data_IF_747728858660
#
_entry.id   IF_747728858660
#
_cell.length_a   1.000
_cell.length_b   1.000
_cell.length_c   1.000
_cell.angle_alpha   90.00
_cell.angle_beta   90.00
_cell.angle_gamma   90.00
#
_symmetry.space_group_name_H-M   'P 1'
#
loop_
_entity.id
_entity.type
_entity.pdbx_description
1 polymer ?
#
# COMPACT_ATOMS: atom_id res chain seq x y z
N UNK A 1 -14.35 16.08 -3.80
CA UNK A 1 -14.11 15.65 -2.14
C UNK A 1 -12.86 15.07 -2.54
N UNK A 2 -12.41 15.66 -1.20
CA UNK A 2 -10.89 15.74 -0.97
C UNK A 2 -10.65 14.08 -0.55
N UNK A 3 -10.44 13.25 -0.93
CA UNK A 3 -9.88 12.12 -0.16
C UNK A 3 -8.55 12.14 0.24
N UNK A 4 -8.53 12.19 1.60
CA UNK A 4 -7.63 12.40 2.80
C UNK A 4 -6.33 11.12 2.47
N UNK A 5 -5.74 11.13 1.42
CA UNK A 5 -4.89 9.82 1.16
C UNK A 5 -3.75 10.11 2.44
N UNK A 6 -3.87 8.99 3.06
CA UNK A 6 -2.49 8.94 4.44
C UNK A 6 -1.39 8.03 3.98
N UNK A 7 -0.37 8.31 3.84
CA UNK A 7 0.94 7.77 3.41
C UNK A 7 1.15 6.67 4.11
N UNK A 8 1.49 5.48 3.76
CA UNK A 8 2.06 4.17 5.09
C UNK A 8 3.52 4.09 4.86
N UNK A 9 4.59 4.89 5.40
CA UNK A 9 6.21 4.93 5.53
C UNK A 9 6.36 4.07 6.26
N UNK A 10 5.79 3.40 7.48
CA UNK A 10 6.54 2.46 8.22
C UNK A 10 5.94 0.77 8.25
N UNK A 11 6.60 -0.08 8.09
CA UNK A 11 6.29 -1.31 8.35
C UNK A 11 5.01 -1.56 9.18
N UNK A 12 5.23 -0.98 10.54
CA UNK A 12 3.62 -0.95 11.39
C UNK A 12 2.26 -0.84 10.72
N UNK A 13 2.53 0.56 9.80
CA UNK A 13 1.65 1.37 9.27
C UNK A 13 1.18 0.14 8.23
N UNK A 14 2.24 -0.59 7.39
CA UNK A 14 1.79 -1.63 6.52
C UNK A 14 1.09 -2.49 7.11
N UNK A 15 1.70 -3.76 8.06
CA UNK A 15 1.24 -4.25 8.71
C UNK A 15 -0.32 -3.96 9.55
N UNK A 16 -0.94 -2.61 10.13
CA UNK A 16 -1.96 -2.39 10.65
C UNK A 16 -3.20 -2.37 9.78
N UNK A 17 -2.46 -1.53 8.52
CA UNK A 17 -3.49 -1.37 7.25
C UNK A 17 -3.97 -3.15 6.64
N UNK A 18 -2.96 -4.03 6.74
CA UNK A 18 -3.58 -5.48 6.08
C UNK A 18 -4.04 -5.97 7.69
N UNK A 19 -3.80 -5.90 8.84
CA UNK A 19 -4.49 -6.70 9.41
C UNK A 19 -5.89 -5.63 10.32
N UNK A 20 -6.22 -4.87 9.64
CA UNK A 20 -7.25 -3.36 9.60
C UNK A 20 -8.13 -4.16 8.14
N UNK A 21 -7.42 -5.20 7.12
CA UNK A 21 -8.34 -5.07 5.96
C UNK A 21 -9.09 -3.77 5.24
N UNK A 22 -7.49 -2.81 5.22
CA UNK A 22 -7.96 -1.58 4.60
C UNK A 22 -7.11 -1.47 3.23
N UNK A 23 -8.00 -1.13 1.82
CA UNK A 23 -7.40 -1.09 1.20
C UNK A 23 -6.48 -0.01 0.58
N UNK A 24 -5.35 -0.57 0.52
CA UNK A 24 -4.34 0.12 -0.18
C UNK A 24 -3.98 0.82 -1.53
N UNK A 25 -3.88 1.64 -2.36
CA UNK A 25 -3.30 1.95 -3.43
C UNK A 25 -1.82 2.39 -3.33
N UNK A 26 -1.21 1.77 -4.58
CA UNK A 26 -0.22 2.08 -5.32
C UNK A 26 0.23 3.21 -5.90
N UNK A 27 1.50 3.83 -5.78
CA UNK A 27 1.98 4.19 -6.66
C UNK A 27 3.10 4.65 -6.86
N UNK A 28 3.96 5.07 -8.39
CA UNK A 28 5.32 5.32 -8.47
C UNK A 28 5.07 6.97 -8.94
N UNK A 29 6.13 7.35 -8.53
CA UNK A 29 5.82 9.02 -8.67
C UNK A 29 4.54 9.70 -8.13
N UNK A 30 3.81 10.13 -9.15
CA UNK A 30 2.27 10.44 -9.38
C UNK A 30 0.83 9.76 -9.38
N UNK A 31 1.66 8.96 -10.57
CA UNK A 31 0.55 7.19 -11.38
C UNK A 31 0.62 6.45 -10.40
N UNK A 32 -1.01 6.05 -10.08
CA UNK A 32 -1.56 4.88 -9.45
C UNK A 32 -1.52 3.80 -10.17
N UNK A 33 -0.53 2.57 -9.75
CA UNK A 33 -0.83 1.65 -10.80
C UNK A 33 -1.04 0.44 -10.06
N UNK A 34 -1.48 0.38 -8.82
CA UNK A 34 -2.43 -0.90 -8.35
C UNK A 34 -3.23 -0.10 -7.09
N UNK A 35 -3.98 -1.20 -6.36
CA UNK A 35 -4.90 -0.78 -5.39
C UNK A 35 -5.77 -2.23 -5.07
N UNK A 36 -5.67 -2.43 -3.33
CA UNK A 36 -6.04 -3.71 -3.15
C UNK A 36 -5.77 -3.87 -1.81
N UNK A 37 -6.21 -5.15 -0.87
CA UNK A 37 -6.01 -5.53 0.40
C UNK A 37 -4.30 -6.00 0.23
N UNK A 38 -3.38 -5.98 1.16
CA UNK A 38 -2.50 -6.28 1.61
C UNK A 38 -2.42 -7.88 2.48
N UNK A 39 -2.06 -8.52 1.37
CA UNK A 39 -2.12 -10.29 1.58
C UNK A 39 -0.77 -10.65 2.06
N UNK A 40 0.44 -10.20 1.78
CA UNK A 40 1.68 -10.21 2.48
C UNK A 40 2.62 -9.12 2.43
N UNK A 41 3.42 -9.03 3.39
CA UNK A 41 4.71 -8.03 3.24
C UNK A 41 5.60 -8.90 3.72
N UNK A 42 6.67 -8.26 3.04
CA UNK A 42 8.03 -8.97 2.93
C UNK A 42 9.10 -7.91 3.29
N UNK A 43 10.32 -8.13 3.80
CA UNK A 43 11.23 -6.92 3.46
C UNK A 43 11.55 -6.02 2.35
N UNK A 44 11.00 -6.35 1.48
CA UNK A 44 11.45 -5.63 -0.08
C UNK A 44 10.26 -5.15 -0.45
N UNK A 45 9.07 -6.35 -0.47
CA UNK A 45 8.11 -6.29 -1.19
C UNK A 45 6.44 -6.09 -0.31
N UNK A 46 5.42 -5.62 -1.09
CA UNK A 46 4.31 -5.83 -0.84
C UNK A 46 3.34 -6.53 -1.62
N UNK A 47 2.56 -7.42 -1.30
CA UNK A 47 1.61 -8.11 -1.94
C UNK A 47 0.58 -7.64 -1.24
N UNK A 48 -0.14 -7.18 -2.93
CA UNK A 48 -1.83 -6.57 -2.55
C UNK A 48 -1.99 -7.12 -4.17
N UNK A 49 -3.50 -7.70 -3.50
CA UNK A 49 -3.66 -8.89 -4.62
C UNK A 49 -3.06 -9.71 -5.26
N UNK A 50 -2.89 -9.91 -6.11
CA UNK A 50 -2.11 -11.19 -7.18
C UNK A 50 -0.73 -10.50 -7.70
N UNK A 51 -0.46 -9.03 -7.23
CA UNK A 51 0.67 -8.27 -7.40
C UNK A 51 1.72 -8.26 -6.70
N UNK A 52 3.21 -7.69 -7.01
CA UNK A 52 4.02 -7.68 -5.84
C UNK A 52 4.70 -6.43 -6.27
N UNK A 53 4.52 -5.26 -5.08
CA UNK A 53 5.36 -3.95 -5.12
C UNK A 53 6.25 -3.73 -4.36
N UNK A 54 7.23 -3.36 -4.91
CA UNK A 54 8.88 -3.01 -4.42
C UNK A 54 8.90 -1.76 -3.34
N UNK A 55 8.66 -1.91 -2.07
CA UNK A 55 9.16 -0.64 -0.59
C UNK A 55 9.66 0.27 -1.46
N UNK A 56 11.15 -0.25 -2.13
CA UNK A 56 12.07 1.23 -2.36
C UNK A 56 11.39 1.92 -3.87
N UNK A 57 10.43 1.48 -4.41
CA UNK A 57 9.93 2.07 -5.63
C UNK A 57 8.82 2.86 -5.78
N UNK A 58 7.92 1.87 -4.74
CA UNK A 58 6.48 2.03 -4.31
C UNK A 58 5.71 3.20 -3.46
N UNK A 59 5.46 4.07 -3.19
CA UNK A 59 4.48 4.42 -2.67
C UNK A 59 3.04 4.08 -2.03
N UNK A 60 2.55 3.69 -0.84
CA UNK A 60 1.74 3.12 -0.51
C UNK A 60 1.03 4.16 0.48
N UNK A 61 -0.69 4.31 -0.06
CA UNK A 61 -0.96 4.95 0.93
C UNK A 61 -2.72 4.61 1.14
N UNK A 62 -3.37 4.88 2.28
CA UNK A 62 -4.80 4.39 2.39
C UNK A 62 -5.63 4.60 1.27
N UNK A 63 -6.66 3.95 1.09
CA UNK A 63 -8.03 4.27 0.09
C UNK A 63 -8.67 4.11 1.25
N UNK A 64 -9.20 5.41 2.05
CA UNK A 64 -10.08 5.86 2.58
C UNK A 64 -11.45 6.06 1.89
#
# INVERSE_FOLDING_TARGET
MNKAYKPLTSSIELHTAALNQTPVAVFIGKERIGAGLIEKITDTAVKIGDEYFFRANCAFVLEK
#
